data_IF_053304371841
#
_entry.id   IF_053304371841
#
_cell.length_a   1.000
_cell.length_b   1.000
_cell.length_c   1.000
_cell.angle_alpha   90.00
_cell.angle_beta   90.00
_cell.angle_gamma   90.00
#
_symmetry.space_group_name_H-M   'P 1'
#
loop_
_entity.id
_entity.type
_entity.pdbx_description
1 polymer ?
#
# COMPACT_ATOMS: atom_id res chain seq x y z
N UNK A 1 1.03 13.20 10.97
CA UNK A 1 0.60 11.88 11.20
C UNK A 1 -0.52 12.98 12.63
N UNK A 2 0.12 12.44 13.95
CA UNK A 2 -0.43 13.10 15.15
C UNK A 2 -0.46 14.43 15.08
N UNK A 3 0.48 15.35 14.71
CA UNK A 3 -0.13 16.77 14.63
C UNK A 3 -1.60 17.01 13.47
N UNK A 4 -1.63 16.66 12.40
CA UNK A 4 -2.55 16.59 11.70
C UNK A 4 -3.99 16.45 12.55
N UNK A 5 -4.05 14.56 12.84
CA UNK A 5 -5.13 14.45 13.74
C UNK A 5 -5.65 15.39 14.94
N UNK A 6 -4.69 16.12 15.74
CA UNK A 6 -4.97 16.39 17.09
C UNK A 6 -5.93 18.08 16.89
N UNK A 7 -5.13 18.27 15.05
CA UNK A 7 -5.67 19.66 14.66
C UNK A 7 -7.08 19.42 14.27
N UNK A 8 -7.09 18.17 13.28
CA UNK A 8 -8.61 17.61 12.60
C UNK A 8 -9.62 17.47 13.60
N UNK A 9 -9.17 16.73 15.01
CA UNK A 9 -10.45 16.60 16.16
C UNK A 9 -10.34 18.17 17.04
N UNK A 10 -9.21 18.98 17.07
CA UNK A 10 -9.71 20.58 16.96
C UNK A 10 -10.79 20.84 16.50
N UNK A 11 -10.70 21.01 15.05
CA UNK A 11 -11.48 21.59 14.19
C UNK A 11 -12.96 20.83 14.09
N UNK A 12 -13.17 19.87 14.17
CA UNK A 12 -14.18 19.11 14.47
C UNK A 12 -14.96 19.54 15.54
N UNK A 13 -14.06 19.48 16.64
CA UNK A 13 -14.90 19.88 17.86
C UNK A 13 -15.81 21.56 17.56
N UNK A 14 -14.69 22.40 17.42
CA UNK A 14 -15.30 23.46 17.33
C UNK A 14 -16.52 23.72 15.75
N UNK A 15 -16.12 22.53 15.29
CA UNK A 15 -18.12 22.71 14.23
C UNK A 15 -18.88 21.91 14.68
N UNK A 16 -18.91 21.81 16.48
CA UNK A 16 -20.21 20.90 17.60
C UNK A 16 -20.09 22.62 18.39
N UNK A 17 -19.49 23.33 18.65
CA UNK A 17 -19.83 24.21 19.26
C UNK A 17 -19.75 25.61 18.03
N UNK A 18 -20.29 25.69 17.27
CA UNK A 18 -20.27 27.07 16.57
C UNK A 18 -21.86 27.84 16.71
N UNK A 19 -21.25 29.13 16.79
CA UNK A 19 -22.60 30.18 17.45
C UNK A 19 -22.87 31.22 15.97
N UNK A 20 -22.30 30.93 14.41
CA UNK A 20 -22.54 31.61 13.81
C UNK A 20 -21.75 30.77 12.33
N UNK A 21 -22.51 31.45 11.50
CA UNK A 21 -21.71 30.62 9.64
C UNK A 21 -20.57 30.86 9.61
N UNK A 22 -19.95 32.42 9.79
CA UNK A 22 -18.51 32.17 9.09
C UNK A 22 -17.47 31.24 9.80
N UNK A 23 -17.87 31.12 11.17
CA UNK A 23 -17.13 30.30 11.78
C UNK A 23 -17.19 29.01 11.84
N UNK A 24 -18.26 28.71 11.21
CA UNK A 24 -18.99 26.83 10.87
C UNK A 24 -18.14 26.72 9.61
N UNK A 25 -18.23 27.90 8.36
CA UNK A 25 -17.80 27.37 7.04
C UNK A 25 -15.99 27.37 7.43
N UNK A 26 -15.50 28.25 7.97
CA UNK A 26 -13.48 28.59 8.49
C UNK A 26 -14.00 27.04 8.70
N UNK A 27 -13.76 26.56 10.29
CA UNK A 27 -13.98 25.19 11.07
C UNK A 27 -14.29 24.10 9.66
N UNK A 28 -15.46 24.15 8.80
CA UNK A 28 -15.67 22.95 8.17
C UNK A 28 -14.39 22.86 6.89
N UNK A 29 -13.97 24.03 6.84
CA UNK A 29 -12.91 24.10 5.54
C UNK A 29 -12.00 23.90 6.25
N UNK A 30 -11.30 23.98 7.04
CA UNK A 30 -9.78 23.75 7.63
C UNK A 30 -9.61 22.12 8.44
N UNK A 31 -11.34 21.77 8.60
CA UNK A 31 -11.28 20.30 8.99
C UNK A 31 -11.72 19.04 7.56
N UNK A 32 -12.01 19.81 6.93
CA UNK A 32 -11.58 19.32 5.26
C UNK A 32 -10.62 18.95 4.33
N UNK A 33 -9.60 20.11 4.61
CA UNK A 33 -8.57 20.39 4.55
C UNK A 33 -7.26 19.46 5.16
N UNK A 34 -7.64 18.84 6.42
CA UNK A 34 -7.27 18.37 7.83
C UNK A 34 -7.29 16.74 7.28
N UNK A 35 -8.51 16.88 7.21
CA UNK A 35 -8.77 14.89 6.87
C UNK A 35 -8.10 14.46 5.48
N UNK A 36 -7.93 15.32 4.54
CA UNK A 36 -7.55 14.72 2.73
C UNK A 36 -6.08 14.65 3.46
N UNK A 37 -5.77 15.66 3.74
CA UNK A 37 -4.11 15.37 4.53
C UNK A 37 -3.76 14.17 5.11
N UNK A 38 -4.41 13.50 6.18
CA UNK A 38 -4.43 12.41 6.95
C UNK A 38 -4.81 11.25 6.23
N UNK A 39 -6.01 11.29 5.10
CA UNK A 39 -6.11 9.84 4.43
C UNK A 39 -4.98 10.05 3.89
N UNK A 40 -4.12 10.91 2.97
CA UNK A 40 -2.95 10.75 2.05
C UNK A 40 -1.65 10.33 2.77
N UNK A 41 -1.88 10.78 4.03
CA UNK A 41 -0.86 10.37 5.22
C UNK A 41 -0.74 8.62 5.17
N UNK A 42 -2.30 8.51 5.28
CA UNK A 42 -2.41 6.86 6.07
C UNK A 42 -2.36 6.11 4.56
N UNK A 43 -2.64 7.03 3.54
CA UNK A 43 -2.67 5.18 2.21
C UNK A 43 -0.38 5.96 1.86
N UNK A 44 -0.13 6.69 2.04
CA UNK A 44 1.47 7.24 2.41
C UNK A 44 2.14 6.05 3.46
N UNK A 45 1.75 5.76 4.41
CA UNK A 45 1.85 4.62 5.65
C UNK A 45 1.95 3.56 5.14
N UNK A 46 0.83 3.21 4.60
CA UNK A 46 -0.14 1.65 3.90
C UNK A 46 1.18 1.75 3.13
N UNK A 47 1.42 2.17 2.07
CA UNK A 47 2.47 1.25 0.69
C UNK A 47 3.59 1.14 1.09
N UNK A 48 4.43 2.44 2.48
CA UNK A 48 5.90 2.49 2.94
C UNK A 48 5.87 0.52 3.50
N UNK A 49 4.51 0.20 4.48
CA UNK A 49 4.51 -1.09 5.14
C UNK A 49 4.54 -2.47 3.88
N UNK A 50 3.65 -1.99 3.29
CA UNK A 50 3.14 -3.27 2.42
C UNK A 50 4.08 -3.41 1.34
N UNK A 51 5.22 -2.55 1.27
CA UNK A 51 6.62 -3.00 0.57
C UNK A 51 6.77 -2.38 -1.30
N UNK A 52 6.55 -1.20 -1.22
CA UNK A 52 6.41 -0.84 -2.35
C UNK A 52 7.37 -0.99 -3.15
N UNK A 53 8.48 -2.15 -3.11
CA UNK A 53 9.84 -2.22 -3.92
C UNK A 53 9.36 -3.54 -4.30
N UNK A 54 8.99 -3.55 -5.58
CA UNK A 54 9.26 -4.21 -7.08
C UNK A 54 10.68 -4.36 -6.99
N UNK A 55 11.51 -5.35 -6.52
CA UNK A 55 12.89 -4.98 -6.13
C UNK A 55 13.44 -5.97 -7.40
N UNK A 56 13.29 -5.06 -8.72
CA UNK A 56 14.11 -6.20 -10.05
C UNK A 56 15.72 -5.87 -10.17
N UNK A 57 16.04 -7.31 -9.70
CA UNK A 57 17.27 -7.32 -9.20
C UNK A 57 17.55 -8.09 -10.75
N UNK A 58 18.17 -7.12 -11.70
CA UNK A 58 18.58 -7.70 -13.00
C UNK A 58 20.22 -8.80 -12.39
N UNK A 59 19.87 -9.86 -13.32
CA UNK A 59 21.44 -10.99 -13.29
C UNK A 59 21.33 -11.55 -14.63
N UNK A 60 22.53 -11.48 -14.89
CA UNK A 60 22.39 -11.85 -16.66
C UNK A 60 22.39 -13.63 -16.48
N UNK A 61 21.51 -13.99 -17.24
CA UNK A 61 21.10 -15.55 -17.08
C UNK A 61 21.83 -16.17 -18.06
N UNK A 62 22.77 -17.01 -18.79
CA UNK A 62 22.95 -17.60 -19.83
C UNK A 62 22.39 -18.73 -19.74
N UNK A 63 21.40 -19.17 -20.98
CA UNK A 63 20.93 -20.58 -20.83
C UNK A 63 21.79 -21.25 -22.41
N UNK A 64 22.62 -22.45 -21.73
CA UNK A 64 22.96 -23.11 -22.87
C UNK A 64 21.81 -24.16 -23.58
N UNK A 65 22.23 -24.76 -24.39
CA UNK A 65 21.48 -25.75 -25.09
C UNK A 65 20.83 -26.67 -24.50
N UNK A 66 19.10 -26.78 -24.49
CA UNK A 66 18.70 -27.54 -23.56
C UNK A 66 18.11 -27.00 -22.52
N UNK A 67 18.87 -25.77 -22.00
CA UNK A 67 18.20 -25.01 -21.05
C UNK A 67 16.64 -24.16 -21.08
N UNK A 68 15.94 -23.99 -19.87
CA UNK A 68 14.94 -23.83 -20.05
C UNK A 68 14.84 -22.46 -18.57
N UNK A 69 14.26 -20.83 -19.24
CA UNK A 69 13.82 -20.40 -18.32
C UNK A 69 12.83 -20.10 -18.20
N UNK A 70 12.08 -20.06 -16.64
CA UNK A 70 10.52 -19.57 -16.81
C UNK A 70 10.53 -18.08 -16.12
N UNK A 71 9.77 -17.62 -16.50
CA UNK A 71 9.45 -15.87 -16.06
C UNK A 71 8.37 -16.06 -15.91
N UNK A 72 8.24 -15.74 -14.43
CA UNK A 72 6.76 -15.39 -14.02
C UNK A 72 6.51 -16.89 -12.53
N UNK A 73 4.99 -16.23 -12.44
CA UNK A 73 4.77 -17.34 -10.20
C UNK A 73 4.81 -18.91 -10.80
N UNK A 74 5.88 -19.57 -10.49
CA UNK A 74 6.15 -20.83 -10.56
C UNK A 74 5.44 -21.30 -9.24
N UNK A 75 4.06 -21.71 -9.39
CA UNK A 75 3.42 -22.57 -8.02
C UNK A 75 4.11 -24.51 -8.13
N UNK A 76 4.78 -24.61 -7.43
CA UNK A 76 5.50 -26.03 -7.58
C UNK A 76 4.51 -27.36 -7.39
N UNK A 77 3.75 -28.05 -8.13
CA UNK A 77 2.90 -28.92 -8.31
C UNK A 77 4.27 -29.80 -7.96
N UNK A 78 3.51 -30.49 -6.25
CA UNK A 78 4.72 -31.79 -5.28
C UNK A 78 4.28 -32.81 -6.41
N UNK A 79 5.54 -33.74 -6.79
CA UNK A 79 6.15 -33.84 -8.04
C UNK A 79 5.60 -35.70 -7.80
N UNK A 80 5.53 -36.20 -8.57
CA UNK A 80 6.16 -37.57 -8.43
C UNK A 80 5.54 -38.99 -8.29
N UNK A 81 5.13 -39.53 -9.84
CA UNK A 81 4.54 -41.33 -9.82
C UNK A 81 5.11 -41.93 -10.93
N UNK A 82 6.71 -42.12 -10.65
CA UNK A 82 6.94 -43.15 -11.41
C UNK A 82 6.64 -44.69 -12.16
N UNK A 83 6.83 -44.79 -12.77
CA UNK A 83 7.38 -46.87 -13.15
C UNK A 83 8.07 -46.83 -14.05
N UNK A 84 8.84 -47.78 -13.96
CA UNK A 84 10.13 -47.96 -14.34
C UNK A 84 9.79 -48.87 -15.43
N UNK A 85 10.49 -49.26 -16.91
CA UNK A 85 10.56 -49.82 -17.84
C UNK A 85 11.76 -51.53 -17.01
N UNK A 86 11.13 -52.56 -16.90
CA UNK A 86 12.22 -53.80 -16.87
C UNK A 86 11.58 -54.76 -18.16
N UNK A 87 12.74 -55.22 -19.00
CA UNK A 87 12.76 -56.43 -19.11
C UNK A 87 12.15 -56.53 -21.02
#
# INVERSE_FOLDING_TARGET
MAAVHMAMMTFARRLAHVDNLPQQDSASNAFNKLARTFAVQVEALKRYRTGGEQKVTVQHVTVNEGGQAIVGAVSQAAGGVGHAGKG
#
